data_IF_201407654062
#
_entry.id   IF_201407654062
#
_cell.length_a   1.000
_cell.length_b   1.000
_cell.length_c   1.000
_cell.angle_alpha   90.00
_cell.angle_beta   90.00
_cell.angle_gamma   90.00
#
_symmetry.space_group_name_H-M   'P 1'
#
loop_
_entity.id
_entity.type
_entity.pdbx_description
1 polymer ?
#
# COMPACT_ATOMS: atom_id res chain seq x y z
N UNK A 1 -11.82 -10.49 -8.59
CA UNK A 1 -12.09 -9.54 -10.07
C UNK A 1 -10.67 -9.63 -9.76
N UNK A 2 -9.71 -9.15 -11.15
CA UNK A 2 -8.47 -8.50 -10.99
C UNK A 2 -7.84 -7.93 -10.41
N UNK A 3 -6.56 -7.90 -9.53
CA UNK A 3 -6.35 -6.81 -9.07
C UNK A 3 -6.46 -5.40 -9.67
N UNK A 4 -6.43 -5.38 -10.57
CA UNK A 4 -6.29 -3.76 -11.35
C UNK A 4 -7.43 -3.36 -11.15
N UNK A 5 -8.98 -4.31 -11.13
CA UNK A 5 -10.16 -3.53 -11.48
C UNK A 5 -10.18 -3.40 -10.03
N UNK A 6 -10.00 -4.09 -8.88
CA UNK A 6 -10.14 -4.16 -7.21
C UNK A 6 -9.17 -2.19 -7.22
N UNK A 7 -8.18 -1.97 -7.92
CA UNK A 7 -7.29 -0.85 -7.49
C UNK A 7 -8.51 -0.13 -8.16
N UNK A 8 -8.85 -0.04 -9.52
CA UNK A 8 -9.84 0.88 -10.20
C UNK A 8 -11.31 1.10 -9.45
N UNK A 9 -11.76 0.00 -8.79
CA UNK A 9 -12.76 0.40 -8.36
C UNK A 9 -12.87 0.63 -6.49
N UNK A 10 -11.85 0.68 -5.46
CA UNK A 10 -11.32 1.13 -4.34
C UNK A 10 -10.08 1.82 -4.15
N UNK A 11 -9.74 2.44 -4.85
CA UNK A 11 -8.33 2.98 -4.56
C UNK A 11 -8.14 4.14 -5.77
N UNK A 12 -8.62 4.02 -6.86
CA UNK A 12 -8.43 4.91 -7.86
C UNK A 12 -8.75 6.32 -7.62
N UNK A 13 -10.31 6.36 -7.20
CA UNK A 13 -10.61 7.55 -6.69
C UNK A 13 -9.86 8.60 -6.14
N UNK A 14 -8.96 8.24 -5.40
CA UNK A 14 -8.52 8.83 -4.20
C UNK A 14 -6.93 8.79 -5.14
N UNK A 15 -6.06 7.71 -5.47
CA UNK A 15 -4.47 7.65 -6.12
C UNK A 15 -4.59 7.75 -7.55
N UNK A 16 -5.79 8.12 -8.06
CA UNK A 16 -5.81 8.59 -9.92
C UNK A 16 -5.32 7.10 -10.29
N UNK A 17 -5.55 7.04 -11.37
CA UNK A 17 -5.00 6.45 -12.74
C UNK A 17 -3.55 6.07 -12.82
N UNK A 18 -3.07 6.79 -12.73
CA UNK A 18 -1.38 6.65 -12.79
C UNK A 18 -0.70 6.43 -11.17
N UNK A 19 -1.50 6.79 -10.19
CA UNK A 19 -0.91 6.25 -8.76
C UNK A 19 -0.39 7.71 -8.45
N UNK A 20 -0.35 8.61 -8.67
CA UNK A 20 0.15 10.19 -8.77
C UNK A 20 -0.92 10.70 -7.29
N UNK A 21 -1.92 10.35 -7.22
CA UNK A 21 -2.50 11.02 -5.92
C UNK A 21 -3.10 12.55 -5.96
N UNK A 22 -2.75 13.04 -5.16
CA UNK A 22 -2.69 14.23 -4.66
C UNK A 22 -2.47 15.01 -3.79
N UNK A 23 -1.17 16.16 -4.48
CA UNK A 23 -0.47 16.62 -3.36
C UNK A 23 -1.25 17.44 -2.39
N UNK A 24 -0.56 16.85 -1.18
CA UNK A 24 -0.72 17.61 0.38
C UNK A 24 -2.22 16.73 0.74
N UNK A 25 -2.80 15.80 0.17
CA UNK A 25 -3.66 15.19 0.73
C UNK A 25 -3.65 13.42 0.45
N UNK A 26 -3.13 13.11 -0.67
CA UNK A 26 -3.50 11.72 -0.97
C UNK A 26 -1.82 11.58 -1.30
N UNK A 27 -1.09 10.61 -1.11
CA UNK A 27 0.12 10.20 -1.26
C UNK A 27 0.40 9.81 -3.03
N UNK A 28 1.84 10.08 -3.41
CA UNK A 28 2.19 9.83 -4.21
C UNK A 28 2.62 8.36 -4.41
N UNK A 29 2.39 7.93 -4.99
CA UNK A 29 2.39 6.18 -4.72
C UNK A 29 3.58 5.77 -5.73
N UNK A 30 4.09 6.61 -6.74
CA UNK A 30 4.82 6.19 -7.82
C UNK A 30 6.34 6.07 -7.42
N UNK A 31 7.13 5.75 -7.80
CA UNK A 31 8.31 5.35 -7.40
C UNK A 31 8.62 4.94 -5.57
N UNK A 32 7.80 5.02 -5.06
CA UNK A 32 7.77 4.72 -3.93
C UNK A 32 7.01 3.62 -2.94
N UNK A 33 6.02 3.44 -3.29
CA UNK A 33 5.09 2.05 -2.68
C UNK A 33 5.99 0.84 -2.24
N UNK A 34 6.83 0.78 -3.34
CA UNK A 34 6.99 -0.81 -2.91
C UNK A 34 8.28 -0.71 -2.33
N UNK A 35 8.98 0.72 -1.70
CA UNK A 35 10.04 0.95 -0.71
C UNK A 35 9.67 0.35 0.51
N UNK A 36 8.35 0.50 0.85
CA UNK A 36 7.51 0.57 2.46
C UNK A 36 8.10 -1.21 2.26
N UNK A 37 8.11 -2.25 1.04
CA UNK A 37 7.83 -3.29 1.83
C UNK A 37 9.59 -4.07 2.11
N UNK A 38 10.59 -3.39 2.03
CA UNK A 38 12.04 -3.21 2.35
C UNK A 38 11.87 -3.77 4.05
N UNK A 39 10.79 -2.97 4.66
CA UNK A 39 10.32 -2.66 6.04
C UNK A 39 9.31 -3.84 6.77
N UNK A 40 9.32 -4.74 8.10
CA UNK A 40 8.21 -5.21 8.34
C UNK A 40 7.13 -4.20 8.55
N UNK A 41 7.15 -2.89 9.36
CA UNK A 41 6.84 -1.85 9.72
C UNK A 41 6.33 -1.20 8.50
N UNK A 42 6.84 -1.24 7.27
CA UNK A 42 6.26 0.19 6.23
C UNK A 42 4.97 -1.24 5.50
N UNK A 43 5.36 -2.33 5.37
CA UNK A 43 4.47 -3.75 4.96
C UNK A 43 3.28 -3.12 6.23
N UNK A 44 3.68 -3.00 7.11
CA UNK A 44 2.38 -3.06 8.37
C UNK A 44 1.36 -1.79 7.51
N UNK A 45 1.93 -0.61 7.89
CA UNK A 45 1.26 0.86 7.01
C UNK A 45 0.80 0.35 6.05
N UNK A 46 0.78 -0.51 4.87
CA UNK A 46 0.21 -0.19 3.68
C UNK A 46 -1.02 -0.75 3.76
N UNK A 47 -1.26 -1.62 4.83
CA UNK A 47 -2.55 -2.41 4.78
C UNK A 47 -3.02 -1.66 6.07
N UNK A 48 -2.56 -0.91 7.37
CA UNK A 48 -3.31 -0.14 8.19
C UNK A 48 -3.60 1.09 7.77
N UNK A 49 -3.02 1.69 6.56
CA UNK A 49 -3.90 3.07 6.15
C UNK A 49 -5.28 2.57 6.25
N UNK A 50 -5.60 3.73 7.25
CA UNK A 50 -7.35 3.34 7.11
C UNK A 50 -8.37 3.36 5.36
N UNK A 51 -8.02 3.87 4.64
CA UNK A 51 -8.56 3.68 3.61
C UNK A 51 -8.64 1.96 3.16
N UNK A 52 -7.27 1.75 3.36
CA UNK A 52 -6.90 0.00 2.69
C UNK A 52 -7.63 -0.96 4.10
N UNK A 53 -7.48 -0.85 5.02
CA UNK A 53 -8.03 -1.66 6.43
C UNK A 53 -9.64 -1.41 6.49
N UNK A 54 -10.16 -0.04 6.13
CA UNK A 54 -11.55 -0.28 5.97
C UNK A 54 -12.19 -0.51 4.75
N UNK A 55 -11.30 -0.95 3.38
CA UNK A 55 -12.03 -1.00 2.51
C UNK A 55 -12.83 -2.27 2.59
N UNK A 56 -14.12 -2.27 1.54
CA UNK A 56 -14.83 -3.62 0.89
C UNK A 56 -13.98 -4.93 0.47
N UNK A 57 -13.00 -5.27 0.52
CA UNK A 57 -12.14 -5.54 -0.02
C UNK A 57 -11.87 -6.97 1.17
N UNK A 58 -11.95 -8.23 0.11
CA UNK A 58 -11.63 -9.46 1.28
C UNK A 58 -10.10 -9.24 1.58
N UNK A 59 -9.60 -10.38 2.46
CA UNK A 59 -7.74 -10.03 2.96
C UNK A 59 -7.13 -10.34 1.81
N UNK A 60 -7.95 -11.46 1.08
CA UNK A 60 -6.92 -11.96 -0.23
C UNK A 60 -6.77 -10.84 -1.19
N UNK A 61 -8.38 -10.30 -1.38
CA UNK A 61 -8.63 -9.52 -2.20
C UNK A 61 -7.60 -8.19 -1.86
N UNK A 62 -7.09 -7.75 -1.19
CA UNK A 62 -6.78 -6.68 -0.34
C UNK A 62 -4.97 -6.76 -0.71
N UNK A 63 -4.54 -8.34 -0.50
CA UNK A 63 -3.33 -9.07 -0.60
C UNK A 63 -3.06 -8.48 -2.17
N UNK A 64 -3.94 -9.03 -3.46
CA UNK A 64 -4.20 -9.17 -4.41
C UNK A 64 -3.34 -7.43 -4.74
N UNK A 65 -4.38 -6.60 -4.38
CA UNK A 65 -4.51 -5.08 -4.73
C UNK A 65 -3.34 -4.87 -4.65
N UNK A 66 -2.60 -4.59 -3.04
CA UNK A 66 -1.40 -4.21 -2.65
C UNK A 66 -0.14 -4.42 -3.31
N UNK A 67 -0.12 -6.03 -3.85
CA UNK A 67 1.05 -6.81 -4.57
C UNK A 67 1.01 -6.19 -5.86
N UNK A 68 0.11 -5.75 -6.64
CA UNK A 68 -0.63 -5.35 -7.97
C UNK A 68 0.32 -3.55 -7.94
N UNK A 69 -0.34 -2.47 -6.75
CA UNK A 69 -0.08 -1.37 -6.73
C UNK A 69 1.62 -1.27 -6.68
N UNK A 70 2.38 -2.17 -5.86
CA UNK A 70 4.13 -2.44 -5.56
C UNK A 70 4.47 -2.51 -6.57
N UNK A 71 4.10 -3.26 -7.88
CA UNK A 71 4.57 -3.73 -9.47
C UNK A 71 4.44 -2.72 -10.26
N UNK A 72 3.15 -1.90 -10.02
CA UNK A 72 2.69 -1.24 -11.06
C UNK A 72 3.11 0.44 -11.18
N UNK A 73 3.49 0.79 -9.49
CA UNK A 73 3.96 2.01 -9.18
C UNK A 73 5.60 2.25 -8.51
N UNK A 74 5.66 0.68 -8.16
CA UNK A 74 6.82 1.58 -6.81
C UNK A 74 7.59 0.44 -7.85
N UNK A 75 9.29 1.03 -7.10
CA UNK A 75 10.71 0.52 -8.00
C UNK A 75 10.74 -0.98 -8.56
N UNK A 76 10.84 -1.56 -9.53
CA UNK A 76 10.53 -2.95 -10.19
C UNK A 76 11.64 -3.45 -9.40
N UNK A 77 12.86 -3.17 -8.95
CA UNK A 77 13.77 -3.91 -7.77
C UNK A 77 13.28 -4.07 -6.74
N UNK A 78 12.74 -3.28 -5.80
CA UNK A 78 12.13 -3.63 -4.34
C UNK A 78 10.86 -4.26 -4.43
N UNK A 79 9.84 -4.41 -5.68
CA UNK A 79 8.91 -5.17 -5.95
C UNK A 79 8.98 -6.37 -6.02
N UNK A 80 9.99 -6.70 -6.49
CA UNK A 80 10.79 -8.12 -6.73
C UNK A 80 11.40 -8.82 -5.72
N UNK A 81 12.08 -8.13 -4.98
CA UNK A 81 13.17 -8.38 -3.84
C UNK A 81 11.99 -9.28 -2.45
N UNK A 82 10.80 -7.86 -2.57
CA UNK A 82 9.88 -8.12 -1.33
C UNK A 82 9.00 -9.29 -1.29
N UNK A 83 8.68 -10.11 -0.27
CA UNK A 83 7.57 -11.39 -0.61
C UNK A 83 6.46 -10.71 -1.22
N UNK A 84 5.70 -11.36 -1.75
CA UNK A 84 4.32 -10.89 -2.22
C UNK A 84 3.16 -11.08 -0.65
N UNK A 85 2.87 -10.12 -0.47
CA UNK A 85 1.51 -10.33 0.82
C UNK A 85 0.42 -11.41 0.36
N UNK A 86 0.58 -12.06 1.23
CA UNK A 86 -0.26 -13.00 1.65
C UNK A 86 -1.66 -12.51 2.68
N UNK A 87 -2.94 -13.36 2.39
CA UNK A 87 -4.16 -13.38 2.84
C UNK A 87 -4.12 -13.10 4.28
N UNK A 88 -3.20 -13.86 4.93
CA UNK A 88 -2.52 -14.21 6.32
C UNK A 88 -1.98 -13.02 7.14
N UNK A 89 -1.29 -11.96 6.46
CA UNK A 89 -0.49 -11.47 6.55
C UNK A 89 -1.13 -10.04 6.82
N UNK A 90 -2.08 -9.99 5.58
CA UNK A 90 -3.30 -8.61 5.25
C UNK A 90 -4.03 -8.50 6.68
N UNK A 91 -4.77 -10.23 6.93
CA UNK A 91 -5.49 -10.38 7.97
C UNK A 91 -5.29 -9.77 8.98
N UNK A 92 -3.96 -9.91 10.16
CA UNK A 92 -3.44 -9.93 11.08
C UNK A 92 -3.17 -7.81 10.95
N UNK A 93 -2.33 -7.80 10.29
CA UNK A 93 -2.26 -5.95 10.00
C UNK A 93 -3.60 -5.08 9.83
N UNK A 94 -4.17 -5.66 9.47
CA UNK A 94 -6.00 -5.04 9.10
C UNK A 94 -6.59 -4.22 10.01
N UNK A 95 -6.53 -5.73 11.53
CA UNK A 95 -7.16 -5.02 12.89
C UNK A 95 -6.70 -4.36 13.85
N UNK A 96 -5.47 -3.81 13.55
CA UNK A 96 -4.84 -2.55 13.69
C UNK A 96 -5.13 -1.22 12.81
N UNK A 97 -6.23 -0.54 12.49
CA UNK A 97 -5.80 0.56 11.82
C UNK A 97 -5.16 1.87 12.96
N UNK A 98 -4.58 2.26 11.62
CA UNK A 98 -4.26 3.66 12.11
C UNK A 98 -4.72 4.45 12.53
N UNK A 99 -4.56 5.54 13.57
CA UNK A 99 -5.41 6.67 13.53
C UNK A 99 -4.57 7.52 13.18
N UNK A 100 -3.08 7.72 13.21
CA UNK A 100 -2.53 8.97 12.83
C UNK A 100 -1.38 8.51 11.80
N UNK A 101 -1.95 8.53 10.22
CA UNK A 101 -1.07 8.34 8.89
C UNK A 101 0.00 8.63 9.01
N UNK A 102 -0.18 10.02 9.02
CA UNK A 102 0.84 11.05 8.78
C UNK A 102 2.20 11.15 8.81
N UNK A 103 2.45 10.87 10.70
CA UNK A 103 3.76 10.78 11.36
C UNK A 103 4.38 9.69 11.05
N UNK A 104 3.95 8.17 11.18
CA UNK A 104 4.30 6.74 10.48
C UNK A 104 4.92 7.03 9.12
N UNK A 105 3.91 7.57 8.36
CA UNK A 105 4.21 7.84 7.39
C UNK A 105 5.70 8.39 7.08
N UNK A 106 5.80 9.78 7.87
CA UNK A 106 6.55 10.06 7.86
C UNK A 106 8.41 9.46 8.38
N UNK A 107 7.96 8.75 9.42
CA UNK A 107 9.07 8.11 10.09
C UNK A 107 9.52 7.05 9.27
N UNK A 108 8.51 6.35 8.40
CA UNK A 108 8.77 5.10 7.59
C UNK A 108 9.43 5.58 6.03
N UNK A 109 9.02 7.19 5.74
CA UNK A 109 9.91 7.81 4.83
C UNK A 109 11.64 7.88 4.96
N UNK A 110 11.75 8.14 6.32
CA UNK A 110 13.05 8.63 6.66
C UNK A 110 13.68 7.42 7.00
N UNK A 111 13.43 5.92 7.05
CA UNK A 111 14.13 5.00 7.41
C UNK A 111 14.32 4.10 6.12
N UNK A 112 13.82 4.60 4.71
CA UNK A 112 13.78 3.96 3.54
C UNK A 112 14.46 4.71 2.82
N UNK A 113 15.18 6.10 3.57
CA UNK A 113 16.11 6.53 2.83
C UNK A 113 17.91 5.88 2.12
N UNK A 114 18.01 5.67 1.25
CA UNK A 114 19.22 4.78 1.03
C UNK A 114 20.23 5.14 2.23
#
# INVERSE_FOLDING_TARGET
ESAHVLYMLQCQGCHLPDGRGLAGSVPDLRDSIARFLRLPEGRAYLVQVPGSASSRLSDAELAAVLNWMAQAFGPAADARVAAPYDEAEVARHRRTPLLEVAPVRAALVERMTP
#
